data_IF_223436107178
#
_entry.id   IF_223436107178
#
_cell.length_a   1.000
_cell.length_b   1.000
_cell.length_c   1.000
_cell.angle_alpha   90.00
_cell.angle_beta   90.00
_cell.angle_gamma   90.00
#
_symmetry.space_group_name_H-M   'P 1'
#
loop_
_entity.id
_entity.type
_entity.pdbx_description
1 polymer ?
#
# COMPACT_ATOMS: atom_id res chain seq x y z
N UNK A 1 3.57 17.30 -2.66
CA UNK A 1 5.07 16.43 -2.78
C UNK A 1 4.53 15.03 -3.58
N UNK A 2 4.81 14.53 -4.84
CA UNK A 2 5.26 12.71 -5.06
C UNK A 2 6.17 12.45 -3.70
N UNK A 3 5.72 11.11 -3.24
CA UNK A 3 6.35 10.37 -2.52
C UNK A 3 7.71 9.42 -3.39
N UNK A 4 8.76 9.64 -2.44
CA UNK A 4 9.77 8.94 -2.96
C UNK A 4 9.75 7.22 -3.51
N UNK A 5 9.82 7.41 -4.82
CA UNK A 5 9.94 5.74 -5.36
C UNK A 5 10.45 4.84 -4.23
N UNK A 6 9.92 3.97 -4.07
CA UNK A 6 10.72 2.72 -2.90
C UNK A 6 10.84 1.99 -3.82
N UNK A 7 12.31 0.95 -3.84
CA UNK A 7 12.96 -0.01 -4.28
C UNK A 7 13.22 -0.93 -3.49
N UNK A 8 12.88 -1.77 -4.14
CA UNK A 8 12.46 -3.34 -3.09
C UNK A 8 13.47 -4.33 -4.03
N UNK A 9 14.86 -4.50 -3.19
CA UNK A 9 15.86 -5.42 -3.98
C UNK A 9 15.98 -7.22 -3.45
N UNK A 10 16.09 -8.09 -4.19
CA UNK A 10 15.39 -9.58 -3.86
C UNK A 10 16.72 -10.21 -5.22
N UNK A 11 17.49 -11.44 -4.97
CA UNK A 11 18.72 -12.33 -5.25
C UNK A 11 18.47 -12.92 -5.35
N UNK A 12 17.92 -13.63 -6.33
CA UNK A 12 17.42 -14.99 -7.29
C UNK A 12 18.51 -15.60 -7.99
N UNK A 13 19.63 -16.66 -7.40
CA UNK A 13 20.33 -17.10 -8.07
C UNK A 13 21.87 -16.31 -8.30
N UNK A 14 22.24 -15.99 -9.45
CA UNK A 14 23.14 -15.10 -10.09
C UNK A 14 22.37 -13.34 -10.19
N UNK A 15 20.94 -13.32 -10.31
CA UNK A 15 20.48 -12.12 -10.79
C UNK A 15 19.86 -11.23 -9.33
N UNK A 16 20.33 -9.85 -9.80
CA UNK A 16 19.84 -8.94 -8.45
C UNK A 16 18.88 -8.85 -9.44
N UNK A 17 17.32 -8.43 -8.89
CA UNK A 17 16.33 -7.67 -9.17
C UNK A 17 16.04 -6.98 -7.79
N UNK A 18 15.46 -5.50 -9.01
CA UNK A 18 15.27 -4.19 -8.25
C UNK A 18 13.98 -3.68 -8.69
N UNK A 19 12.74 -3.89 -7.92
CA UNK A 19 11.79 -3.47 -8.20
C UNK A 19 11.22 -1.79 -7.41
N UNK A 20 10.70 -1.18 -8.62
CA UNK A 20 10.28 0.06 -7.95
C UNK A 20 8.92 0.22 -7.99
N UNK A 21 8.62 0.97 -6.59
CA UNK A 21 7.18 1.06 -6.28
C UNK A 21 7.07 2.76 -6.37
N UNK A 22 5.49 2.75 -6.64
CA UNK A 22 4.93 4.75 -6.97
C UNK A 22 3.77 4.34 -5.59
N UNK A 23 3.21 4.80 -5.03
CA UNK A 23 2.48 5.73 -4.65
C UNK A 23 1.12 5.33 -5.47
N UNK A 24 0.00 4.79 -5.05
CA UNK A 24 -0.86 4.75 -5.77
C UNK A 24 -1.07 3.12 -6.78
N UNK A 25 0.15 2.26 -6.62
CA UNK A 25 0.33 1.43 -7.41
C UNK A 25 0.25 0.05 -7.04
N UNK A 26 -0.83 -0.59 -7.72
CA UNK A 26 -0.82 -2.21 -6.71
C UNK A 26 0.27 -3.24 -7.22
N UNK A 27 1.00 -2.43 -8.03
CA UNK A 27 2.53 -3.13 -8.55
C UNK A 27 3.41 -2.49 -8.86
N UNK A 28 4.92 -2.95 -8.86
CA UNK A 28 5.88 -2.27 -8.78
C UNK A 28 5.80 -1.79 -10.82
N UNK A 29 6.24 -0.21 -10.59
CA UNK A 29 6.31 0.77 -11.98
C UNK A 29 6.89 0.12 -13.04
N UNK A 30 8.65 -0.12 -12.30
CA UNK A 30 9.27 -0.56 -12.98
C UNK A 30 10.14 -1.56 -12.26
N UNK A 31 10.80 -2.56 -13.10
CA UNK A 31 11.97 -3.67 -12.72
C UNK A 31 12.50 -3.79 -13.19
N UNK A 32 14.11 -4.03 -12.39
CA UNK A 32 15.81 -4.13 -13.30
C UNK A 32 16.12 -5.64 -12.65
N UNK A 33 16.63 -5.79 -14.17
CA UNK A 33 16.87 -7.37 -13.77
C UNK A 33 18.30 -7.62 -14.15
N UNK A 34 19.79 -7.35 -13.57
CA UNK A 34 20.92 -6.99 -13.46
C UNK A 34 21.80 -8.57 -13.09
N UNK A 35 22.92 -8.85 -13.37
CA UNK A 35 23.68 -9.83 -12.81
C UNK A 35 23.83 -9.43 -11.16
N UNK A 36 23.55 -10.17 -10.56
CA UNK A 36 24.46 -9.92 -9.11
C UNK A 36 25.94 -9.26 -8.58
N UNK A 37 26.22 -8.69 -7.62
CA UNK A 37 27.75 -8.29 -7.97
C UNK A 37 28.88 -9.26 -7.32
N UNK A 38 27.99 -10.60 -6.87
CA UNK A 38 28.38 -11.97 -6.01
C UNK A 38 27.97 -12.77 -7.13
N UNK A 39 27.76 -12.37 -8.30
CA UNK A 39 27.41 -13.81 -9.44
C UNK A 39 28.49 -14.50 -9.96
N UNK A 40 29.04 -16.06 -9.79
CA UNK A 40 29.74 -16.64 -10.82
C UNK A 40 29.19 -16.67 -12.54
N UNK A 41 30.45 -16.56 -13.32
CA UNK A 41 30.00 -16.78 -14.42
C UNK A 41 29.01 -17.54 -14.94
N UNK A 42 29.37 -19.37 -13.92
CA UNK A 42 28.15 -20.31 -14.35
C UNK A 42 26.99 -19.94 -14.03
N UNK A 43 26.65 -19.17 -12.75
CA UNK A 43 25.85 -18.42 -12.79
C UNK A 43 24.40 -17.90 -13.41
N UNK A 44 25.16 -17.10 -14.13
CA UNK A 44 24.97 -16.64 -15.59
C UNK A 44 24.42 -17.22 -16.95
N UNK A 45 24.97 -18.20 -16.57
CA UNK A 45 24.85 -19.24 -18.10
C UNK A 45 23.59 -19.49 -18.40
N UNK A 46 23.12 -18.83 -19.13
CA UNK A 46 21.71 -19.40 -19.90
C UNK A 46 20.79 -17.91 -20.09
N UNK A 47 21.29 -16.64 -18.79
CA UNK A 47 20.41 -15.77 -19.29
C UNK A 47 19.56 -15.71 -18.55
N UNK A 48 18.49 -14.89 -18.44
CA UNK A 48 17.36 -14.26 -17.65
C UNK A 48 16.21 -15.33 -18.73
N UNK A 49 16.11 -16.59 -17.68
CA UNK A 49 15.43 -17.80 -17.70
C UNK A 49 14.15 -17.69 -17.33
N UNK A 50 12.87 -18.38 -17.64
CA UNK A 50 11.77 -18.37 -16.67
C UNK A 50 11.90 -18.76 -15.30
N UNK A 51 12.94 -19.84 -15.47
CA UNK A 51 12.84 -20.20 -13.73
C UNK A 51 13.51 -19.46 -13.40
N UNK A 52 14.25 -17.81 -13.68
CA UNK A 52 14.63 -16.83 -12.95
C UNK A 52 12.89 -16.00 -12.44
N UNK A 53 12.62 -15.87 -13.45
CA UNK A 53 11.39 -15.11 -13.84
C UNK A 53 10.32 -15.46 -13.12
N UNK A 54 9.75 -17.24 -13.06
CA UNK A 54 8.67 -17.74 -11.94
C UNK A 54 9.15 -17.26 -10.34
N UNK A 55 10.73 -17.56 -9.81
CA UNK A 55 11.01 -16.87 -8.38
C UNK A 55 11.01 -15.53 -7.90
N UNK A 56 10.59 -14.64 -9.23
CA UNK A 56 10.26 -13.10 -8.93
C UNK A 56 9.27 -12.98 -7.89
N UNK A 57 9.29 -12.38 -6.35
CA UNK A 57 8.33 -12.38 -5.79
C UNK A 57 7.95 -10.94 -5.26
N UNK A 58 6.20 -10.81 -5.41
CA UNK A 58 6.04 -9.87 -5.87
C UNK A 58 4.96 -9.34 -4.30
N UNK A 59 5.46 -10.37 -3.61
CA UNK A 59 4.81 -10.86 -1.94
C UNK A 59 6.37 -10.05 -0.88
N UNK A 60 7.45 -10.67 -1.34
CA UNK A 60 8.07 -9.90 -0.76
C UNK A 60 8.23 -8.28 -0.55
N UNK A 61 7.40 -7.60 -1.49
CA UNK A 61 6.87 -6.26 -1.71
C UNK A 61 5.81 -5.83 -1.02
N UNK A 62 5.28 -6.19 -0.55
CA UNK A 62 4.67 -5.86 0.79
C UNK A 62 4.43 -5.24 1.68
N UNK A 63 5.79 -5.30 2.17
CA UNK A 63 6.71 -4.51 3.13
C UNK A 63 6.63 -3.20 2.51
N UNK A 64 7.30 -2.94 1.04
CA UNK A 64 7.30 -1.65 0.71
C UNK A 64 5.81 -1.06 0.38
N UNK A 65 4.90 -1.89 -0.24
CA UNK A 65 3.73 -1.05 -0.20
C UNK A 65 2.86 -0.55 0.59
N UNK A 66 3.40 -1.30 2.01
CA UNK A 66 2.77 -0.91 3.23
C UNK A 66 3.01 0.17 3.35
N UNK A 67 4.75 0.48 3.85
CA UNK A 67 5.31 1.55 3.94
C UNK A 67 5.01 2.79 2.93
N UNK A 68 5.16 2.78 1.91
CA UNK A 68 4.04 3.76 1.18
C UNK A 68 3.00 4.32 1.60
N UNK A 69 2.05 3.33 1.62
CA UNK A 69 0.51 3.45 2.01
C UNK A 69 0.80 4.40 3.18
N UNK A 70 1.58 3.72 4.24
CA UNK A 70 1.62 4.48 5.40
C UNK A 70 1.83 5.65 5.24
N UNK A 71 3.37 6.18 4.57
CA UNK A 71 3.76 7.17 4.83
C UNK A 71 3.31 8.23 3.99
N UNK A 72 2.03 7.94 2.64
CA UNK A 72 0.91 8.33 2.18
C UNK A 72 0.29 8.88 3.20
N UNK A 73 -0.63 8.18 4.11
CA UNK A 73 -1.21 8.26 5.11
C UNK A 73 -0.74 9.58 6.21
N UNK A 74 0.58 9.48 6.31
CA UNK A 74 1.66 10.25 6.90
C UNK A 74 1.42 11.95 6.52
N UNK A 75 2.00 12.07 5.14
CA UNK A 75 1.99 12.76 4.50
C UNK A 75 0.51 13.97 4.15
N UNK A 76 -0.43 12.83 4.64
CA UNK A 76 -2.02 13.53 4.31
C UNK A 76 -2.47 14.18 6.05
N UNK A 77 -1.80 12.88 6.53
CA UNK A 77 -2.50 13.72 7.98
C UNK A 77 -1.67 14.89 8.84
N UNK A 78 -2.45 15.98 8.36
CA UNK A 78 -1.99 17.50 9.10
C UNK A 78 -2.18 17.75 10.36
N UNK A 79 -1.39 18.62 11.18
CA UNK A 79 -1.96 18.10 12.79
C UNK A 79 -2.78 18.97 13.46
N UNK A 80 -3.70 19.71 12.52
CA UNK A 80 -4.83 20.32 13.06
C UNK A 80 -6.48 19.96 12.24
N UNK A 81 -6.02 19.74 10.95
CA UNK A 81 -7.01 19.20 10.00
C UNK A 81 -7.22 18.23 9.49
N UNK A 82 -8.58 17.87 9.28
CA UNK A 82 -9.47 16.44 9.43
C UNK A 82 -9.59 16.57 7.33
N UNK A 83 -8.85 16.60 6.69
CA UNK A 83 -9.09 16.68 4.95
C UNK A 83 -9.89 16.04 4.63
N UNK A 84 -10.74 16.35 3.63
CA UNK A 84 -11.54 15.34 2.61
C UNK A 84 -10.34 13.98 1.98
N UNK A 85 -9.15 14.66 1.61
CA UNK A 85 -8.36 13.57 1.24
C UNK A 85 -7.10 12.61 2.17
N UNK A 86 -6.89 13.65 3.42
CA UNK A 86 -7.07 12.31 4.68
C UNK A 86 -7.78 11.29 5.03
N UNK A 87 -9.08 11.60 4.67
CA UNK A 87 -9.67 10.70 5.30
C UNK A 87 -10.21 9.78 4.21
N UNK A 88 -9.90 9.84 2.57
CA UNK A 88 -9.88 8.98 1.89
C UNK A 88 -8.46 8.18 1.53
N UNK A 89 -7.49 8.96 2.27
CA UNK A 89 -6.60 7.46 2.53
C UNK A 89 -6.31 6.90 3.24
N UNK A 90 -6.91 7.63 4.53
CA UNK A 90 -7.64 6.75 6.19
C UNK A 90 -8.16 5.59 5.35
N UNK A 91 -9.06 5.54 4.86
CA UNK A 91 -10.28 4.39 4.71
C UNK A 91 -9.43 3.86 3.93
N UNK A 92 -8.91 4.05 2.59
CA UNK A 92 -7.99 3.56 1.88
C UNK A 92 -6.96 1.87 2.77
N UNK A 93 -5.82 2.63 3.59
CA UNK A 93 -5.31 2.12 4.55
C UNK A 93 -5.89 1.02 5.59
N UNK A 94 -7.33 1.35 6.19
CA UNK A 94 -8.27 0.89 6.96
C UNK A 94 -8.75 -0.48 6.68
N UNK A 95 -8.69 -0.27 4.63
CA UNK A 95 -9.47 -1.21 4.18
C UNK A 95 -8.32 -2.58 3.66
N UNK A 96 -7.26 -1.36 3.12
CA UNK A 96 -5.99 -2.68 3.57
C UNK A 96 -5.49 -3.47 4.56
N UNK A 97 -5.58 -3.07 5.21
CA UNK A 97 -5.09 -3.52 6.77
C UNK A 97 -6.04 -4.85 7.46
N UNK A 98 -7.52 -4.16 7.08
CA UNK A 98 -8.76 -5.78 6.79
C UNK A 98 -8.51 -6.77 6.10
N UNK A 99 -7.83 -6.44 4.87
CA UNK A 99 -8.19 -7.44 3.82
C UNK A 99 -6.62 -8.27 3.96
N UNK A 100 -5.70 -8.22 4.40
CA UNK A 100 -4.47 -8.33 5.48
C UNK A 100 -4.81 -9.23 6.37
N UNK A 101 -5.54 -9.33 7.19
CA UNK A 101 -6.47 -9.74 8.42
C UNK A 101 -5.98 -9.58 9.71
N UNK A 102 -5.83 -7.94 9.40
CA UNK A 102 -5.20 -7.57 10.33
C UNK A 102 -6.46 -7.08 11.63
N UNK A 103 -6.10 -7.55 12.66
CA UNK A 103 -6.56 -7.99 13.81
C UNK A 103 -7.09 -6.38 14.73
N UNK A 104 -6.12 -5.58 14.58
CA UNK A 104 -6.74 -4.45 14.99
C UNK A 104 -6.12 -3.30 13.98
N UNK A 105 -6.67 -3.17 13.26
CA UNK A 105 -6.16 -1.89 11.96
C UNK A 105 -6.10 -0.23 12.81
N UNK A 106 -7.00 0.39 13.45
CA UNK A 106 -6.50 1.15 14.61
C UNK A 106 -5.53 1.57 14.89
N UNK A 107 -5.24 -0.05 15.70
CA UNK A 107 -3.95 0.38 16.52
C UNK A 107 -2.71 0.80 15.60
N UNK A 108 -2.50 -0.27 14.78
CA UNK A 108 -1.11 -0.12 13.37
C UNK A 108 -1.63 0.92 13.36
N UNK A 109 -2.44 1.98 12.78
CA UNK A 109 -2.44 3.18 12.10
C UNK A 109 -1.85 4.42 13.08
N UNK A 110 -2.39 3.93 14.79
CA UNK A 110 -2.50 4.84 15.83
C UNK A 110 -0.76 5.05 16.03
N UNK A 111 -0.24 4.10 15.87
CA UNK A 111 1.24 3.79 16.90
C UNK A 111 2.20 4.19 15.56
N UNK A 112 1.54 3.92 13.73
CA UNK A 112 2.38 4.86 12.86
C UNK A 112 2.35 6.31 13.05
N UNK A 113 1.11 6.55 13.05
CA UNK A 113 0.63 8.05 12.88
C UNK A 113 1.12 9.08 14.36
N UNK A 114 1.49 8.12 15.55
CA UNK A 114 2.06 9.13 16.49
C UNK A 114 0.65 9.65 16.91
N UNK A 115 -0.31 9.06 17.21
CA UNK A 115 -1.70 9.65 17.30
C UNK A 115 -2.54 8.67 18.81
N UNK A 116 -3.22 9.11 19.65
CA UNK A 116 -4.34 8.59 20.44
C UNK A 116 -5.24 7.42 19.47
N UNK A 117 -5.32 6.00 19.56
CA UNK A 117 -6.04 5.28 19.13
C UNK A 117 -7.85 5.40 19.00
N UNK A 118 -8.12 6.47 19.96
CA UNK A 118 -9.00 6.94 20.06
C UNK A 118 -9.52 8.33 18.87
N UNK A 119 -8.26 9.07 18.75
CA UNK A 119 -8.35 9.85 17.24
C UNK A 119 -8.72 9.55 16.01
N UNK A 120 -8.04 8.17 15.93
CA UNK A 120 -8.30 7.52 14.90
C UNK A 120 -9.60 6.84 14.74
N UNK A 121 -9.84 6.53 15.73
CA UNK A 121 -11.67 6.03 15.82
C UNK A 121 -12.38 6.74 15.46
N UNK A 122 -11.93 8.16 15.91
CA UNK A 122 -13.33 9.10 15.20
C UNK A 122 -13.38 10.00 13.96
N UNK A 123 -11.58 9.99 13.62
CA UNK A 123 -11.13 10.23 12.50
C UNK A 123 -12.15 8.74 11.22
N UNK A 124 -11.92 7.41 11.55
CA UNK A 124 -12.34 6.75 10.75
C UNK A 124 -14.39 6.40 10.81
N UNK A 125 -14.68 6.95 12.02
CA UNK A 125 -16.18 7.36 12.10
C UNK A 125 -16.55 8.57 11.54
N UNK A 126 -15.83 9.47 10.92
CA UNK A 126 -15.79 10.57 10.06
C UNK A 126 -16.34 10.44 9.10
N UNK A 127 -15.00 9.19 8.45
CA UNK A 127 -15.01 8.90 7.17
C UNK A 127 -16.15 8.11 6.73
N UNK A 128 -16.64 6.93 7.29
CA UNK A 128 -18.10 6.58 7.33
C UNK A 128 -19.06 7.67 6.88
N UNK A 129 -19.51 8.14 7.87
CA UNK A 129 -20.69 9.54 7.78
C UNK A 129 -20.36 10.29 6.84
N UNK A 130 -19.09 10.29 6.30
CA UNK A 130 -18.97 11.53 4.73
C UNK A 130 -19.06 10.68 3.72
N UNK A 131 -19.74 9.37 3.75
CA UNK A 131 -19.43 8.11 2.47
C UNK A 131 -18.33 8.21 1.80
N UNK A 132 -16.86 7.89 2.75
CA UNK A 132 -15.36 7.55 1.99
C UNK A 132 -15.33 6.25 2.71
N UNK A 133 -16.48 4.97 3.55
CA UNK A 133 -16.10 3.70 3.57
C UNK A 133 -17.76 3.45 3.62
N UNK A 134 -17.81 2.30 2.72
CA UNK A 134 -19.10 1.38 2.79
C UNK A 134 -19.88 1.36 3.91
N UNK A 135 -21.26 2.04 4.07
CA UNK A 135 -22.07 2.13 5.28
C UNK A 135 -22.96 0.88 5.76
N UNK A 136 -23.68 0.65 6.48
CA UNK A 136 -24.82 -0.53 6.40
C UNK A 136 -26.05 0.09 5.39
N UNK A 137 -25.92 1.28 4.71
CA UNK A 137 -27.25 1.61 3.73
C UNK A 137 -27.03 0.90 2.35
N UNK A 138 -25.21 0.61 2.07
CA UNK A 138 -24.84 0.79 0.88
C UNK A 138 -24.51 -1.56 0.99
N UNK A 139 -24.67 -2.24 1.88
CA UNK A 139 -25.23 -3.35 2.00
C UNK A 139 -26.33 -3.74 1.46
N UNK A 140 -27.16 -3.52 1.48
CA UNK A 140 -28.83 -3.32 0.73
C UNK A 140 -28.58 -3.44 -0.81
N UNK A 141 -27.30 -3.00 -1.13
CA UNK A 141 -26.95 -2.87 -2.96
C UNK A 141 -25.75 -3.88 -3.00
N UNK A 142 -25.08 -4.85 -2.36
CA UNK A 142 -24.58 -6.10 -2.15
C UNK A 142 -23.37 -5.62 -2.41
N UNK A 143 -22.73 -4.73 -1.82
CA UNK A 143 -21.20 -4.37 -1.10
C UNK A 143 -21.06 -4.56 0.22
N UNK A 144 -19.69 -5.15 0.57
CA UNK A 144 -19.16 -5.94 1.29
C UNK A 144 -18.82 -4.40 2.16
N UNK A 145 -19.29 -4.44 3.50
CA UNK A 145 -18.87 -3.88 4.80
C UNK A 145 -17.45 -3.52 4.84
N UNK A 146 -17.03 -2.19 4.66
CA UNK A 146 -15.86 -1.49 4.93
C UNK A 146 -14.99 -1.57 4.07
N UNK A 147 -15.60 -2.11 2.60
CA UNK A 147 -15.05 -1.59 1.01
C UNK A 147 -14.98 -0.01 1.00
N UNK A 148 -13.97 0.57 -0.28
CA UNK A 148 -14.45 1.78 -0.33
C UNK A 148 -15.24 2.21 -1.15
N UNK A 149 -15.92 3.42 -0.85
CA UNK A 149 -16.77 3.89 -2.12
C UNK A 149 -16.28 4.63 -3.13
N UNK A 150 -17.34 4.58 -4.77
CA UNK A 150 -16.82 5.22 -5.42
C UNK A 150 -16.12 6.58 -5.31
N UNK A 151 -16.64 7.27 -4.56
CA UNK A 151 -16.54 8.32 -4.14
C UNK A 151 -14.46 8.40 -3.55
N UNK A 152 -14.70 7.14 -2.75
CA UNK A 152 -12.56 7.69 -2.15
C UNK A 152 -11.82 7.08 -3.64
N UNK A 153 -12.45 6.10 -4.49
CA UNK A 153 -11.96 5.66 -5.84
C UNK A 153 -11.87 6.76 -6.57
N UNK A 154 -12.75 7.52 -7.20
CA UNK A 154 -12.39 9.31 -7.48
C UNK A 154 -11.49 10.03 -7.13
N UNK A 155 -11.26 9.82 -5.95
CA UNK A 155 -10.55 11.04 -5.57
C UNK A 155 -9.12 10.67 -5.33
N UNK A 156 -8.84 9.46 -5.08
CA UNK A 156 -7.63 8.76 -5.34
C UNK A 156 -6.70 8.46 -6.60
N UNK A 157 -7.71 8.21 -7.86
CA UNK A 157 -7.41 8.10 -8.64
C UNK A 157 -7.01 8.99 -9.64
N UNK A 158 -7.87 10.42 -9.24
CA UNK A 158 -7.72 11.75 -9.94
C UNK A 158 -6.13 12.64 -9.67
N UNK A 159 -5.28 11.68 -9.58
CA UNK A 159 -4.10 12.39 -9.27
C UNK A 159 -3.15 12.15 -10.35
#
# INVERSE_FOLDING_TARGET
>A
MPMADVQVEQTIGGWRVVATYQDGTAGPVRMIIEPSPDAAASDLTGGISQTVLRKISTTRTDNARDFLMMERLRSEARPREVTPRYLAVLSATYVTLINQGERNPVAVIAEYLDKPANTIRQHVKAARSRGYLVTGSDMARGKAVGALTQRTVDLLGGS
#
